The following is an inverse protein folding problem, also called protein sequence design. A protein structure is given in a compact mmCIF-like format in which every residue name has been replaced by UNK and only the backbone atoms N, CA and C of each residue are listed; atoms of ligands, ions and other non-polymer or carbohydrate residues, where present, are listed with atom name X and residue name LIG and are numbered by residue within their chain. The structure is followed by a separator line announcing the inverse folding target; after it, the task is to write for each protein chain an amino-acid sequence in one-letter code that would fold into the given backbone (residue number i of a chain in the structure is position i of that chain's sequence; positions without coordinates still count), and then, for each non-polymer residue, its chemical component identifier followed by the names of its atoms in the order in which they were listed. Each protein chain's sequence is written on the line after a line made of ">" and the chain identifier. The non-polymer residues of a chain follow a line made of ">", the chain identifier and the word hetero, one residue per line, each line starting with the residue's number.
data_IF_386586009722
#
_entry.id   IF_386586009722
#
_cell.length_a   1.000
_cell.length_b   1.000
_cell.length_c   1.000
_cell.angle_alpha   90.00
_cell.angle_beta   90.00
_cell.angle_gamma   90.00
#
_symmetry.space_group_name_H-M   'P 1'
#
loop_
_entity.id
_entity.type
_entity.pdbx_description
1 polymer ?
#
# COMPACT_ATOMS: atom_id res chain seq x y z
N UNK A 1 -14.95 -7.82 7.89
CA UNK A 1 -14.27 -7.03 6.78
C UNK A 1 -13.99 -5.45 7.34
N UNK A 2 -13.27 -5.10 7.48
CA UNK A 2 -13.10 -3.56 7.18
C UNK A 2 -12.00 -3.36 6.33
N UNK A 3 -12.29 -1.86 5.52
CA UNK A 3 -11.74 -1.43 4.08
C UNK A 3 -11.31 0.10 4.76
N UNK A 4 -10.57 0.84 4.38
CA UNK A 4 -10.02 2.22 4.56
C UNK A 4 -9.26 2.14 3.57
N UNK A 5 -9.56 3.69 3.47
CA UNK A 5 -8.55 4.64 2.21
C UNK A 5 -7.54 5.08 3.31
N UNK A 6 -6.30 5.32 2.90
CA UNK A 6 -5.67 5.98 3.27
C UNK A 6 -4.98 7.34 3.12
N UNK A 7 -5.08 8.30 3.17
CA UNK A 7 -5.01 9.95 2.99
C UNK A 7 -3.76 10.38 3.43
N UNK A 8 -3.41 11.41 2.22
CA UNK A 8 -2.08 11.96 2.94
C UNK A 8 -1.53 12.02 4.03
N UNK A 9 -2.50 13.23 4.90
CA UNK A 9 -2.04 13.55 5.82
C UNK A 9 -2.06 12.24 6.97
N UNK A 10 -2.56 11.44 6.44
CA UNK A 10 -2.63 10.48 8.17
C UNK A 10 -0.98 9.71 8.37
N UNK A 11 0.01 9.88 7.25
CA UNK A 11 0.99 9.30 6.95
C UNK A 11 1.98 9.74 5.90
N UNK A 12 3.45 10.66 7.04
CA UNK A 12 4.43 11.11 6.29
C UNK A 12 4.93 9.68 4.93
N UNK A 13 4.82 8.22 5.49
CA UNK A 13 5.28 7.37 4.89
C UNK A 13 4.46 7.43 3.28
N UNK A 14 3.15 7.53 3.31
CA UNK A 14 2.01 7.35 2.19
C UNK A 14 2.40 8.37 1.22
N UNK A 15 2.53 9.54 1.99
CA UNK A 15 2.64 10.87 0.92
C UNK A 15 4.12 10.71 0.00
N UNK A 16 5.26 10.24 0.56
CA UNK A 16 6.47 9.73 -0.28
C UNK A 16 6.00 8.89 -1.16
N UNK A 17 5.69 7.58 -0.86
CA UNK A 17 5.24 6.58 -2.22
C UNK A 17 4.40 7.20 -3.48
N UNK A 18 3.37 7.79 -2.63
CA UNK A 18 2.22 8.38 -3.55
C UNK A 18 3.04 9.54 -4.42
N UNK A 19 3.77 10.44 -4.38
CA UNK A 19 5.06 11.47 -4.87
C UNK A 19 5.65 10.26 -5.70
N UNK A 20 6.41 9.58 -5.43
CA UNK A 20 7.28 8.51 -5.60
C UNK A 20 6.62 7.91 -7.00
N UNK A 21 5.97 7.26 -6.82
CA UNK A 21 5.40 6.37 -7.49
C UNK A 21 3.84 6.85 -8.56
N UNK A 22 3.59 8.20 -8.40
CA UNK A 22 2.47 8.34 -8.53
C UNK A 22 0.63 7.75 -8.08
N UNK A 23 0.96 7.23 -6.93
CA UNK A 23 0.03 6.75 -5.87
C UNK A 23 -1.07 7.05 -6.16
N UNK A 24 -2.37 7.70 -6.99
CA UNK A 24 -3.44 8.24 -6.43
C UNK A 24 -4.64 7.72 -5.23
N UNK A 25 -4.44 6.56 -5.10
CA UNK A 25 -5.36 5.72 -4.14
C UNK A 25 -4.04 4.73 -3.22
N UNK A 26 -4.56 4.97 -1.60
CA UNK A 26 -3.72 3.56 -1.10
C UNK A 26 -5.29 2.83 -0.20
N UNK A 27 -5.05 1.53 -0.30
CA UNK A 27 -6.48 0.93 0.71
C UNK A 27 -5.92 -0.08 1.58
N UNK A 28 -6.10 0.18 3.04
CA UNK A 28 -5.80 -0.87 3.52
C UNK A 28 -7.24 -1.57 3.72
N UNK A 29 -7.21 -3.44 4.30
CA UNK A 29 -8.04 -3.88 4.52
C UNK A 29 -7.56 -5.07 5.63
N UNK A 30 -8.80 -5.39 6.87
CA UNK A 30 -8.08 -6.19 7.63
C UNK A 30 -9.45 -7.70 7.88
N UNK A 31 -9.42 -8.69 7.41
CA UNK A 31 -10.23 -9.84 7.66
C UNK A 31 -9.24 -10.36 8.68
N UNK A 32 -9.96 -10.77 9.78
CA UNK A 32 -9.31 -11.65 11.04
C UNK A 32 -7.80 -11.46 10.81
N UNK A 33 -7.00 -11.87 11.19
CA UNK A 33 -5.29 -11.51 11.40
C UNK A 33 -4.52 -11.14 10.42
N UNK A 34 -5.46 -11.54 8.67
CA UNK A 34 -4.84 -10.91 7.71
C UNK A 34 -5.41 -9.48 7.34
N UNK A 35 -3.94 -8.37 7.40
CA UNK A 35 -3.68 -7.35 6.50
C UNK A 35 -3.29 -7.73 5.50
N UNK A 36 -3.80 -6.01 4.58
CA UNK A 36 -3.66 -5.96 3.40
C UNK A 36 -3.24 -4.67 2.97
N UNK A 37 -2.62 -4.40 2.36
CA UNK A 37 -2.33 -2.94 1.45
C UNK A 37 -2.06 -2.69 0.17
N UNK A 38 -2.78 -2.11 -0.70
CA UNK A 38 -3.03 -1.82 -2.15
C UNK A 38 -2.82 -0.56 -2.28
N UNK A 39 -1.40 -0.47 -3.26
CA UNK A 39 -1.04 0.98 -3.43
C UNK A 39 -2.09 0.93 -5.30
N UNK A 40 -2.57 1.88 -5.93
CA UNK A 40 -3.02 2.14 -7.24
C UNK A 40 -2.22 2.88 -7.80
N UNK A 41 -1.76 2.81 -8.95
CA UNK A 41 -1.27 4.58 -10.12
C UNK A 41 -1.85 3.81 -11.23
N UNK A 42 -1.39 4.13 -12.31
CA UNK A 42 -1.95 4.35 -13.56
C UNK A 42 -1.13 2.92 -14.01
N UNK A 43 0.08 2.33 -13.27
CA UNK A 43 0.38 0.92 -13.87
C UNK A 43 -0.62 -0.05 -13.32
N UNK A 44 -1.03 0.27 -12.11
CA UNK A 44 -2.02 -0.93 -11.59
C UNK A 44 -2.16 -1.03 -10.55
N UNK A 45 -2.50 -2.11 -9.67
CA UNK A 45 -2.42 -2.36 -8.07
C UNK A 45 -1.56 -2.98 -7.47
N UNK A 46 -0.85 -2.72 -6.62
CA UNK A 46 0.09 -3.36 -5.66
C UNK A 46 -0.39 -3.87 -4.21
N UNK A 47 -0.20 -5.05 -4.69
CA UNK A 47 -0.68 -5.70 -3.22
C UNK A 47 -0.11 -5.80 -2.17
N UNK A 48 0.15 -6.18 -0.95
CA UNK A 48 0.70 -6.77 0.15
C UNK A 48 -0.26 -7.31 1.43
N UNK A 49 0.48 -8.31 1.77
CA UNK A 49 -0.10 -9.14 2.84
C UNK A 49 0.70 -9.60 4.24
N UNK A 50 -0.13 -9.33 5.39
CA UNK A 50 0.67 -9.21 6.31
C UNK A 50 -0.28 -9.55 7.73
N UNK A 51 0.61 -9.93 8.87
CA UNK A 51 -0.11 -10.45 9.99
C UNK A 51 -0.47 -9.35 10.72
N UNK A 52 0.67 -8.31 10.10
CA UNK A 52 0.34 -6.45 10.79
C UNK A 52 0.09 -5.73 9.29
N UNK A 53 -0.47 -4.11 9.76
CA UNK A 53 -0.10 -3.39 8.99
C UNK A 53 1.22 -3.21 8.34
N UNK A 54 2.04 -3.12 9.29
CA UNK A 54 3.74 -3.31 8.86
C UNK A 54 3.87 -3.91 7.78
N UNK A 55 3.75 -5.60 8.11
CA UNK A 55 4.11 -6.49 7.40
C UNK A 55 3.60 -5.66 6.03
N UNK A 56 2.27 -5.58 5.73
CA UNK A 56 1.45 -5.70 4.35
C UNK A 56 2.14 -4.58 3.64
N UNK A 57 2.39 -3.50 4.05
CA UNK A 57 2.49 -1.97 3.97
C UNK A 57 4.39 -2.29 3.35
N UNK A 58 4.85 -2.99 3.85
CA UNK A 58 6.74 -3.62 3.36
C UNK A 58 6.46 -4.68 1.71
N UNK A 59 5.58 -5.16 2.23
CA UNK A 59 5.83 -6.36 0.98
C UNK A 59 4.58 -5.59 -0.54
N UNK A 60 4.02 -4.89 -0.35
CA UNK A 60 3.07 -3.97 -1.12
C UNK A 60 4.06 -2.88 -1.98
N UNK A 61 4.85 -2.15 -0.94
CA UNK A 61 5.75 -1.49 -1.26
C UNK A 61 7.08 -2.35 -2.36
N UNK A 62 7.53 -3.74 -1.53
CA UNK A 62 8.71 -4.46 -2.18
C UNK A 62 7.81 -4.89 -3.79
N UNK A 63 6.50 -5.40 -4.00
CA UNK A 63 5.77 -4.97 -4.92
C UNK A 63 6.02 -4.39 -6.33
N UNK A 64 5.52 -2.96 -5.38
CA UNK A 64 5.87 -1.79 -6.70
C UNK A 64 6.85 -1.38 -6.63
N UNK A 65 8.33 -1.88 -6.22
CA UNK A 65 9.69 -1.51 -6.39
C UNK A 65 10.17 -2.17 -7.39
N UNK A 66 9.97 -3.55 -7.20
CA UNK A 66 10.06 -4.47 -8.25
C UNK A 66 9.71 -4.33 -9.57
N UNK A 67 8.73 -3.94 -9.67
CA UNK A 67 8.05 -3.61 -10.72
C UNK A 67 8.70 -2.16 -11.75
N UNK A 68 9.15 -1.85 -10.96
CA UNK A 68 10.27 -0.30 -11.78
C UNK A 68 11.44 -1.10 -11.70
N UNK A 69 11.96 -2.22 -11.16
CA UNK A 69 13.03 -2.60 -11.02
C UNK A 69 14.35 -1.63 -10.14
N UNK A 70 13.66 -1.41 -8.56
CA UNK A 70 14.36 -0.63 -7.57
C UNK A 70 14.07 -1.28 -5.97
#
# INVERSE_FOLDING_TARGET
>A
MSISIIREQDSHTISKIKKKYDVFRVITMKKGNLNTIEFFNKDGAFRGFGKSSKEAYKKAKKTLKNYYGI
#
